data_IF_523422570226
#
_entry.id   IF_523422570226
#
_cell.length_a   1.000
_cell.length_b   1.000
_cell.length_c   1.000
_cell.angle_alpha   90.00
_cell.angle_beta   90.00
_cell.angle_gamma   90.00
#
_symmetry.space_group_name_H-M   'P 1'
#
loop_
_entity.id
_entity.type
_entity.pdbx_description
1 polymer ?
#
# COMPACT_ATOMS: atom_id res chain seq x y z
N UNK A 1 14.91 -0.57 9.11
CA UNK A 1 14.54 0.53 10.03
C UNK A 1 13.18 0.23 10.17
N UNK A 2 12.05 0.23 9.10
CA UNK A 2 10.67 0.02 9.47
C UNK A 2 10.59 -1.67 10.81
N UNK A 3 11.44 -2.38 10.77
CA UNK A 3 11.62 -3.67 11.45
C UNK A 3 11.64 -2.95 13.16
N UNK A 4 12.55 -1.78 13.37
CA UNK A 4 12.48 -1.72 14.56
C UNK A 4 11.47 -0.59 15.39
N UNK A 5 10.41 -0.44 14.53
CA UNK A 5 9.71 0.33 15.30
C UNK A 5 8.07 -0.31 15.32
N UNK A 6 7.59 -0.40 16.67
CA UNK A 6 6.65 -1.06 16.75
C UNK A 6 5.30 -1.15 15.69
N UNK A 7 4.86 -0.29 15.65
CA UNK A 7 3.68 0.06 14.31
C UNK A 7 4.17 -1.03 13.20
N UNK A 8 5.65 -0.28 12.51
CA UNK A 8 6.28 -1.11 11.59
C UNK A 8 6.48 -2.31 11.50
N UNK A 9 7.16 -2.77 12.66
CA UNK A 9 6.81 -4.48 13.36
C UNK A 9 5.88 -4.98 13.07
N UNK A 10 4.67 -5.12 13.54
CA UNK A 10 3.50 -5.25 13.59
C UNK A 10 3.12 -5.11 12.10
N UNK A 11 3.07 -4.50 11.75
CA UNK A 11 2.06 -4.45 10.07
C UNK A 11 3.53 -5.34 9.29
N UNK A 12 4.39 -5.11 9.36
CA UNK A 12 5.43 -6.02 8.49
C UNK A 12 4.93 -7.41 8.57
N UNK A 13 4.40 -8.30 9.67
CA UNK A 13 3.97 -9.27 9.80
C UNK A 13 3.06 -10.06 9.47
N UNK A 14 1.64 -8.74 9.22
CA UNK A 14 0.61 -9.24 8.32
C UNK A 14 0.79 -9.22 7.19
N UNK A 15 2.07 -8.21 6.65
CA UNK A 15 2.23 -7.98 5.43
C UNK A 15 3.18 -8.91 4.61
N UNK A 16 3.92 -9.71 5.81
CA UNK A 16 4.86 -10.56 4.80
C UNK A 16 3.68 -12.00 4.98
N UNK A 17 2.92 -12.39 5.87
CA UNK A 17 1.88 -13.78 5.75
C UNK A 17 1.22 -13.32 4.72
N UNK A 18 0.41 -12.06 4.23
CA UNK A 18 -0.09 -12.04 3.30
C UNK A 18 0.88 -12.03 2.04
N UNK A 19 1.57 -11.32 1.64
CA UNK A 19 2.27 -11.24 0.34
C UNK A 19 3.08 -12.96 0.22
N UNK A 20 3.29 -13.37 1.07
CA UNK A 20 4.03 -15.23 0.90
C UNK A 20 2.93 -15.99 0.79
N UNK A 21 1.29 -15.59 1.28
CA UNK A 21 0.55 -16.32 0.98
C UNK A 21 0.29 -16.03 -1.13
N UNK A 22 0.54 -14.80 -1.33
CA UNK A 22 -0.24 -14.64 -2.41
C UNK A 22 1.33 -15.12 -3.59
N UNK A 23 2.41 -15.70 -3.18
CA UNK A 23 3.67 -16.21 -3.63
C UNK A 23 3.91 -17.06 -3.29
N UNK A 24 3.83 -17.96 -3.43
CA UNK A 24 4.71 -19.46 -2.93
C UNK A 24 5.60 -19.92 -4.09
N UNK A 25 5.88 -19.39 -4.84
CA UNK A 25 7.12 -19.76 -5.37
C UNK A 25 8.08 -18.72 -4.84
N UNK A 26 7.69 -17.79 -4.90
CA UNK A 26 9.16 -16.50 -4.16
C UNK A 26 9.26 -17.05 -2.62
N UNK A 27 8.11 -17.92 -1.63
CA UNK A 27 8.55 -17.90 -0.75
C UNK A 27 9.49 -19.04 -0.57
N UNK A 28 8.98 -20.15 -1.29
CA UNK A 28 9.84 -21.44 -1.96
C UNK A 28 11.34 -20.59 -2.47
N UNK A 29 11.52 -19.88 -3.08
CA UNK A 29 12.85 -19.79 -3.60
C UNK A 29 13.84 -18.71 -2.86
N UNK A 30 13.25 -18.01 -1.56
CA UNK A 30 14.10 -17.45 -0.87
C UNK A 30 14.43 -18.61 0.44
N UNK A 31 13.18 -19.79 0.84
CA UNK A 31 13.64 -20.41 1.73
C UNK A 31 14.84 -21.69 1.54
N UNK A 32 14.83 -22.06 -0.56
CA UNK A 32 15.90 -22.59 -0.64
C UNK A 32 17.08 -22.01 -1.25
N UNK A 33 17.18 -20.40 -0.96
CA UNK A 33 17.95 -20.03 -1.58
C UNK A 33 19.44 -19.68 -0.68
N UNK A 34 20.39 -20.20 -0.48
CA UNK A 34 21.84 -19.78 -0.10
C UNK A 34 21.79 -18.55 0.38
N UNK A 35 21.51 -18.54 1.50
CA UNK A 35 21.92 -16.78 2.13
C UNK A 35 23.09 -16.25 1.62
N UNK A 36 24.05 -16.94 1.20
CA UNK A 36 25.88 -16.25 0.95
C UNK A 36 25.31 -15.82 -0.89
N UNK A 37 24.60 -16.48 -1.73
CA UNK A 37 24.59 -16.19 -3.16
C UNK A 37 23.63 -14.86 -3.42
N UNK A 38 22.49 -15.11 -2.76
CA UNK A 38 21.56 -14.02 -2.23
C UNK A 38 21.93 -12.90 -1.83
N UNK A 39 23.07 -12.73 -0.27
CA UNK A 39 23.87 -11.83 -0.34
C UNK A 39 24.79 -11.21 -0.94
N UNK A 40 24.84 -11.83 -2.41
CA UNK A 40 25.85 -10.95 -3.15
C UNK A 40 25.33 -10.34 -3.95
N UNK A 41 25.94 -8.94 -4.04
CA UNK A 41 25.07 -7.83 -4.85
C UNK A 41 24.67 -8.10 -6.29
N UNK A 42 25.72 -9.41 -6.94
CA UNK A 42 25.65 -9.53 -8.84
C UNK A 42 25.22 -10.84 -8.66
N UNK A 43 24.49 -11.82 -7.83
CA UNK A 43 23.77 -13.32 -7.37
C UNK A 43 22.36 -12.67 -7.91
N UNK A 44 21.58 -11.60 -7.37
CA UNK A 44 20.62 -11.53 -7.60
C UNK A 44 20.26 -10.75 -9.16
N UNK A 45 21.17 -10.12 -9.34
CA UNK A 45 21.21 -9.61 -11.25
C UNK A 45 21.35 -10.86 -12.03
N UNK A 46 21.81 -11.87 -11.53
CA UNK A 46 21.63 -12.91 -12.87
C UNK A 46 20.40 -13.99 -12.84
N UNK A 47 19.71 -13.95 -11.36
CA UNK A 47 18.65 -14.68 -11.45
C UNK A 47 17.58 -14.03 -11.79
N UNK A 48 17.58 -12.68 -11.42
CA UNK A 48 16.13 -11.74 -12.02
C UNK A 48 16.18 -11.39 -13.41
N UNK A 49 17.83 -11.03 -14.02
CA UNK A 49 18.35 -11.11 -15.50
C UNK A 49 17.92 -12.73 -16.49
N UNK A 50 17.78 -13.89 -15.87
CA UNK A 50 17.40 -14.87 -16.06
C UNK A 50 16.14 -15.45 -16.35
N UNK A 51 15.97 -15.07 -15.89
CA UNK A 51 13.81 -15.08 -15.18
C UNK A 51 13.21 -13.88 -16.40
N UNK A 52 13.81 -12.67 -16.50
CA UNK A 52 12.90 -11.41 -16.92
C UNK A 52 13.58 -11.75 -18.56
N UNK A 53 14.71 -12.64 -18.92
CA UNK A 53 14.83 -13.02 -20.59
C UNK A 53 13.65 -13.46 -20.99
N UNK A 54 13.70 -14.77 -20.18
CA UNK A 54 12.44 -15.83 -20.34
C UNK A 54 10.87 -15.05 -20.86
N UNK A 55 10.51 -13.97 -20.30
CA UNK A 55 9.53 -13.32 -20.83
C UNK A 55 9.43 -12.00 -20.66
N UNK A 56 9.88 -11.62 -22.28
CA UNK A 56 9.54 -10.51 -23.06
C UNK A 56 8.41 -8.93 -22.34
N UNK A 57 7.35 -10.01 -22.46
CA UNK A 57 5.85 -9.03 -21.86
C UNK A 57 6.12 -8.88 -20.79
N UNK A 58 6.44 -9.87 -19.59
CA UNK A 58 6.57 -9.57 -17.97
C UNK A 58 7.45 -8.29 -17.99
N UNK A 59 9.14 -7.70 -18.98
CA UNK A 59 9.55 -6.85 -18.49
C UNK A 59 8.54 -6.06 -19.13
N UNK A 60 7.86 -5.22 -18.97
CA UNK A 60 7.36 -4.28 -19.89
C UNK A 60 5.96 -4.17 -18.56
N UNK A 61 5.29 -4.99 -18.13
CA UNK A 61 4.68 -4.73 -17.02
C UNK A 61 5.25 -4.68 -15.98
N UNK A 62 6.31 -4.99 -15.58
CA UNK A 62 7.08 -5.24 -14.47
C UNK A 62 7.96 -3.32 -14.26
N UNK A 63 8.35 -3.04 -15.48
CA UNK A 63 8.48 -1.55 -15.38
C UNK A 63 7.27 -0.66 -15.36
N UNK A 64 6.06 -0.57 -16.02
CA UNK A 64 5.08 0.30 -15.57
C UNK A 64 4.52 0.05 -14.49
N UNK A 65 4.60 -1.03 -13.67
CA UNK A 65 4.31 -0.95 -12.23
C UNK A 65 5.24 -0.61 -11.10
N UNK A 66 6.59 -1.14 -11.52
CA UNK A 66 7.62 -0.67 -10.50
C UNK A 66 8.29 0.79 -10.63
N UNK A 67 7.85 1.52 -11.67
CA UNK A 67 8.51 2.71 -11.50
C UNK A 67 7.76 3.99 -11.01
N UNK A 68 6.21 3.57 -10.64
CA UNK A 68 5.27 4.65 -9.95
C UNK A 68 5.65 4.20 -9.07
N UNK A 69 5.92 3.16 -8.49
CA UNK A 69 5.94 2.43 -6.85
C UNK A 69 7.38 3.14 -6.26
N UNK A 70 8.84 3.09 -7.31
CA UNK A 70 10.02 3.72 -6.96
C UNK A 70 9.78 5.31 -6.41
N UNK A 71 9.11 5.73 -7.41
CA UNK A 71 8.74 7.49 -6.54
C UNK A 71 7.68 7.41 -5.62
N UNK A 72 6.76 6.62 -5.43
CA UNK A 72 5.84 6.56 -3.63
C UNK A 72 6.93 6.53 -3.21
N UNK A 73 8.13 5.32 -3.38
CA UNK A 73 8.71 4.99 -2.19
C UNK A 73 9.73 6.15 -2.18
N UNK A 74 10.25 6.94 -3.00
CA UNK A 74 11.07 7.82 -2.67
C UNK A 74 10.26 9.11 -1.43
N UNK A 75 9.12 9.17 -2.02
CA UNK A 75 8.38 10.35 -1.66
C UNK A 75 7.47 10.05 0.17
N UNK A 76 8.11 8.67 0.51
CA UNK A 76 7.75 7.65 1.29
C UNK A 76 8.55 8.40 2.47
N UNK A 77 9.98 7.78 1.69
CA UNK A 77 11.28 7.75 2.53
C UNK A 77 11.56 9.14 2.39
N UNK A 78 11.21 10.52 2.06
CA UNK A 78 11.37 11.45 2.28
C UNK A 78 10.55 11.91 3.63
N UNK A 79 9.53 11.63 3.41
CA UNK A 79 8.86 12.14 4.96
C UNK A 79 9.18 11.34 6.17
N UNK A 80 9.87 9.96 5.91
CA UNK A 80 10.45 9.31 6.95
C UNK A 80 11.49 10.32 7.79
N UNK A 81 12.19 10.45 6.75
CA UNK A 81 13.78 11.44 7.23
C UNK A 81 13.09 12.64 7.81
N UNK A 82 11.49 13.88 7.46
CA UNK A 82 11.49 14.85 7.67
C UNK A 82 10.97 14.88 9.50
N UNK A 83 10.23 12.93 9.50
CA UNK A 83 10.03 12.44 10.83
C UNK A 83 10.83 12.21 11.98
N UNK A 84 12.27 11.97 11.53
CA UNK A 84 12.91 10.87 12.22
C UNK A 84 13.28 11.08 13.75
N UNK A 85 12.79 12.27 14.03
CA UNK A 85 12.76 13.13 15.59
C UNK A 85 12.13 12.26 16.31
N UNK A 86 10.96 11.19 15.43
CA UNK A 86 10.07 10.35 16.58
C UNK A 86 9.34 8.89 15.20
N UNK A 87 10.34 8.20 15.64
CA UNK A 87 10.40 6.99 15.17
C UNK A 87 9.03 6.12 14.70
N UNK A 88 8.39 5.69 16.05
CA UNK A 88 6.92 5.52 15.55
C UNK A 88 5.93 6.80 14.85
N UNK A 89 5.70 7.88 14.79
CA UNK A 89 5.52 9.10 13.90
C UNK A 89 6.02 8.90 12.65
N UNK A 90 7.27 9.22 12.50
CA UNK A 90 7.90 8.81 11.02
C UNK A 90 7.23 7.55 10.50
N UNK A 91 7.54 6.39 10.62
CA UNK A 91 6.67 4.96 9.93
C UNK A 91 5.33 5.09 9.86
N UNK A 92 4.34 5.73 10.77
CA UNK A 92 2.97 6.21 10.24
C UNK A 92 2.63 6.93 9.37
N UNK A 93 3.23 8.24 9.20
CA UNK A 93 3.11 9.02 8.03
C UNK A 93 3.78 8.37 6.65
N UNK A 94 4.60 8.01 6.73
CA UNK A 94 5.42 6.69 5.67
C UNK A 94 4.45 5.75 5.29
N UNK A 95 3.99 5.16 6.42
CA UNK A 95 2.96 4.27 5.53
C UNK A 95 1.58 4.96 5.22
N UNK A 96 1.17 6.18 5.57
CA UNK A 96 0.31 7.15 5.04
C UNK A 96 0.33 7.35 3.95
N UNK A 97 1.40 8.03 3.52
CA UNK A 97 2.01 8.57 2.44
C UNK A 97 2.08 7.36 1.20
N UNK A 98 2.66 6.74 1.65
CA UNK A 98 2.65 5.38 0.64
C UNK A 98 1.27 4.48 0.28
N UNK A 99 0.57 3.97 1.39
CA UNK A 99 -0.54 3.83 1.17
C UNK A 99 -1.51 4.85 0.08
N UNK A 100 -1.80 6.29 0.60
CA UNK A 100 -2.18 6.78 -0.16
C UNK A 100 -2.40 7.16 -1.64
N UNK A 101 -0.81 6.90 -2.09
CA UNK A 101 -0.56 7.07 -3.45
C UNK A 101 -0.96 5.56 -4.02
N UNK A 102 -0.52 4.75 -3.36
CA UNK A 102 -0.95 3.43 -3.74
C UNK A 102 -2.43 2.99 -4.30
N UNK A 103 -3.04 3.62 -3.78
CA UNK A 103 -4.53 3.56 -3.51
C UNK A 103 -4.65 4.52 -5.01
N UNK A 104 -4.29 5.69 -4.96
CA UNK A 104 -4.11 6.73 -6.32
C UNK A 104 -3.92 5.75 -7.80
N UNK A 105 -2.75 5.59 -7.55
CA UNK A 105 -1.77 4.98 -9.14
C UNK A 105 -2.88 3.77 -8.86
N UNK A 106 -2.82 2.45 -8.00
CA UNK A 106 -2.70 1.49 -8.79
C UNK A 106 -4.33 0.81 -8.36
N UNK A 107 -5.05 1.68 -7.08
CA UNK A 107 -6.53 0.66 -7.00
C UNK A 107 -7.40 2.11 -7.79
N UNK A 108 -7.17 3.13 -7.92
CA UNK A 108 -8.12 3.69 -8.97
C UNK A 108 -8.71 3.64 -10.20
N UNK A 109 -7.81 2.62 -11.00
CA UNK A 109 -8.62 2.10 -12.28
C UNK A 109 -9.70 1.51 -11.86
N UNK A 110 -8.98 0.35 -10.83
CA UNK A 110 -10.00 -0.58 -10.52
C UNK A 110 -11.56 -0.29 -9.53
N UNK A 111 -10.93 0.88 -8.79
CA UNK A 111 -12.21 1.54 -8.28
C UNK A 111 -13.51 1.99 -9.26
N UNK A 112 -12.61 2.53 -10.03
CA UNK A 112 -13.60 3.79 -10.96
C UNK A 112 -14.36 2.77 -12.07
N UNK A 113 -13.75 1.29 -12.19
CA UNK A 113 -14.38 0.27 -13.40
C UNK A 113 -15.45 0.06 -12.08
N UNK A 114 -15.18 -0.30 -11.25
CA UNK A 114 -16.59 -0.93 -10.23
C UNK A 114 -17.61 -0.14 -9.54
N UNK A 115 -17.42 1.14 -9.72
CA UNK A 115 -18.37 2.30 -9.37
C UNK A 115 -19.04 3.00 -10.24
N UNK A 116 -18.63 3.05 -11.79
CA UNK A 116 -19.02 3.47 -13.01
C UNK A 116 -20.37 2.69 -13.61
N UNK A 117 -20.14 1.38 -13.35
CA UNK A 117 -21.96 0.95 -13.81
C UNK A 117 -23.12 1.64 -12.72
N UNK A 118 -22.34 1.58 -11.39
CA UNK A 118 -23.16 2.37 -10.43
C UNK A 118 -23.33 3.65 -10.12
N UNK A 119 -22.88 4.29 -11.24
CA UNK A 119 -22.09 5.83 -10.96
C UNK A 119 -23.17 6.85 -10.44
N UNK A 120 -24.56 6.79 -10.80
CA UNK A 120 -25.84 7.27 -10.03
C UNK A 120 -25.89 7.01 -8.68
N UNK A 121 -25.74 6.04 -8.36
CA UNK A 121 -26.12 5.97 -6.72
C UNK A 121 -25.03 6.08 -6.36
N UNK A 122 -24.19 5.57 -6.66
CA UNK A 122 -22.60 6.18 -5.76
C UNK A 122 -22.13 8.01 -6.12
N UNK A 123 -22.50 8.63 -6.99
CA UNK A 123 -22.29 9.76 -6.88
C UNK A 123 -23.35 10.30 -5.46
N UNK A 124 -24.64 10.25 -5.66
CA UNK A 124 -25.96 10.54 -4.72
C UNK A 124 -25.23 9.98 -3.05
N UNK A 125 -24.71 8.89 -2.81
CA UNK A 125 -24.39 8.76 -2.17
C UNK A 125 -23.02 8.77 -1.28
N UNK A 126 -22.01 9.37 -1.77
CA UNK A 126 -21.20 9.63 -2.21
C UNK A 126 -19.74 10.29 -0.94
N UNK A 127 -21.33 11.33 -0.38
CA UNK A 127 -20.86 11.88 1.18
C UNK A 127 -20.62 10.52 2.61
N UNK A 128 -21.85 9.77 2.44
CA UNK A 128 -22.09 8.56 3.22
C UNK A 128 -20.83 8.08 3.32
N UNK A 129 -20.80 7.44 1.81
CA UNK A 129 -19.71 6.47 1.68
C UNK A 129 -18.12 7.39 2.52
N UNK A 130 -18.06 8.17 1.56
CA UNK A 130 -16.65 8.65 2.66
C UNK A 130 -16.73 9.05 3.93
N UNK A 131 -17.53 9.22 4.14
CA UNK A 131 -17.79 9.51 5.89
C UNK A 131 -17.58 7.83 6.16
N UNK A 132 -18.24 6.84 6.06
CA UNK A 132 -18.27 6.42 6.63
C UNK A 132 -16.64 5.53 6.61
N UNK A 133 -15.85 5.45 5.29
CA UNK A 133 -14.92 5.24 5.28
C UNK A 133 -13.50 5.97 6.19
N UNK A 134 -13.79 7.55 6.04
CA UNK A 134 -12.90 8.39 6.95
C UNK A 134 -13.51 7.79 8.61
N UNK A 135 -14.32 7.85 8.93
CA UNK A 135 -15.19 7.13 10.43
C UNK A 135 -13.92 5.89 10.94
N UNK A 136 -14.09 5.01 9.68
CA UNK A 136 -13.40 3.99 9.84
C UNK A 136 -11.78 3.99 10.04
N UNK A 137 -11.73 5.08 9.16
CA UNK A 137 -9.69 5.70 9.11
C UNK A 137 -9.38 6.07 10.28
N UNK A 138 -10.50 7.10 11.08
CA UNK A 138 -10.04 7.91 12.31
C UNK A 138 -9.79 7.49 13.32
N UNK A 139 -10.34 5.80 13.72
CA UNK A 139 -10.93 4.77 14.62
C UNK A 139 -9.61 3.85 14.67
N UNK A 140 -8.54 4.00 13.66
CA UNK A 140 -7.06 3.16 13.81
C UNK A 140 -6.14 4.37 14.26
N UNK A 141 -6.53 5.46 14.84
CA UNK A 141 -4.83 6.09 15.39
C UNK A 141 -5.98 5.87 16.77
N UNK A 142 -6.49 6.25 17.68
CA UNK A 142 -6.63 5.78 18.99
C UNK A 142 -6.51 4.37 19.18
N UNK A 143 -6.86 3.17 18.33
CA UNK A 143 -6.60 1.83 18.54
C UNK A 143 -5.19 1.80 18.24
N UNK A 144 -3.62 2.58 17.77
CA UNK A 144 -2.76 2.42 17.62
C UNK A 144 -2.22 2.81 19.15
N UNK A 145 -2.66 4.21 19.15
CA UNK A 145 -2.12 4.99 20.37
C UNK A 145 -2.19 3.91 21.93
N UNK A 146 -3.52 3.14 21.94
CA UNK A 146 -3.67 2.41 23.00
C UNK A 146 -2.68 0.72 22.50
N UNK A 147 -2.91 0.72 21.83
CA UNK A 147 -1.99 -0.61 21.28
C UNK A 147 -0.39 -0.24 21.68
N UNK A 148 0.22 0.90 21.42
CA UNK A 148 1.80 1.50 21.73
C UNK A 148 1.98 1.64 23.33
N UNK A 149 0.74 2.18 24.00
CA UNK A 149 0.87 2.55 25.25
C UNK A 149 0.51 0.82 25.89
N UNK A 150 0.09 0.09 25.41
CA UNK A 150 0.42 -1.58 26.20
C UNK A 150 1.13 -2.76 26.07
N UNK A 151 2.04 -1.77 24.57
CA UNK A 151 2.92 -2.66 23.97
C UNK A 151 2.20 -4.28 23.28
N UNK A 152 0.81 -3.99 23.08
CA UNK A 152 -0.01 -4.74 22.71
C UNK A 152 -0.20 -5.39 21.07
N UNK A 153 0.60 -6.35 20.80
CA UNK A 153 1.47 -6.89 19.28
C UNK A 153 0.03 -6.88 18.37
N UNK A 154 -1.29 -7.99 19.07
CA UNK A 154 -2.21 -8.30 18.05
C UNK A 154 -2.98 -7.12 17.33
N UNK A 155 -3.15 -5.78 18.55
CA UNK A 155 -4.05 -4.90 18.05
C UNK A 155 -3.30 -3.87 17.56
N UNK A 156 -1.97 -4.02 17.81
CA UNK A 156 -1.04 -3.11 16.66
C UNK A 156 -0.95 -3.61 15.32
N UNK A 157 -0.93 -4.88 14.68
CA UNK A 157 -1.19 -5.82 13.65
C UNK A 157 -2.27 -5.58 13.13
N UNK A 158 -3.48 -5.57 13.95
CA UNK A 158 -4.83 -5.42 13.28
C UNK A 158 -4.96 -3.82 13.09
N UNK A 159 -4.79 -2.42 13.63
CA UNK A 159 -4.98 -1.31 13.53
C UNK A 159 -4.14 -0.81 12.73
N UNK A 160 -2.34 -1.30 12.80
CA UNK A 160 -1.51 -0.66 11.47
C UNK A 160 -2.20 -1.19 10.65
N UNK A 161 -2.80 -2.40 9.81
CA UNK A 161 -3.19 -2.87 8.51
C UNK A 161 -4.62 -1.98 8.19
N UNK A 162 -5.29 -1.89 9.36
CA UNK A 162 -6.63 -1.42 9.16
C UNK A 162 -5.98 -0.43 8.40
N UNK A 163 -5.25 0.82 8.98
CA UNK A 163 -4.99 1.88 8.67
C UNK A 163 -4.69 2.13 7.08
N UNK A 164 -4.51 1.07 6.98
CA UNK A 164 -3.41 1.08 5.56
C UNK A 164 -4.35 0.88 4.61
N UNK A 165 -5.58 -0.29 4.88
CA UNK A 165 -6.26 -0.30 4.08
C UNK A 165 -7.38 0.58 3.53
N UNK A 166 -7.89 1.22 4.77
CA UNK A 166 -8.56 2.38 5.20
C UNK A 166 -7.77 3.19 3.98
N UNK A 167 -6.81 3.81 4.42
CA UNK A 167 -6.19 4.58 3.54
C UNK A 167 -6.09 4.61 1.60
N UNK A 168 -5.52 3.27 1.53
CA UNK A 168 -5.61 2.82 0.00
C UNK A 168 -7.17 3.25 -0.62
N UNK A 169 -8.01 2.66 0.59
CA UNK A 169 -9.60 2.32 -0.20
C UNK A 169 -10.11 4.14 -0.11
N UNK A 170 -9.68 5.00 1.21
CA UNK A 170 -10.45 6.12 0.80
C UNK A 170 -9.86 7.11 -0.26
N UNK A 171 -8.21 7.13 -0.47
CA UNK A 171 -7.42 7.76 -1.46
C UNK A 171 -7.74 7.30 -2.99
N UNK A 172 -8.58 5.83 -3.09
CA UNK A 172 -9.18 5.06 -4.57
C UNK A 172 -10.02 5.54 -4.59
N UNK A 173 -10.88 5.91 -3.72
CA UNK A 173 -12.66 5.98 -4.10
C UNK A 173 -12.84 7.37 -4.21
N UNK A 174 -12.05 8.18 -2.85
CA UNK A 174 -11.88 9.55 -3.55
C UNK A 174 -11.67 9.93 -4.93
N UNK A 175 -10.71 9.66 -5.45
CA UNK A 175 -10.43 10.37 -6.58
C UNK A 175 -11.25 9.70 -7.98
N UNK A 176 -11.86 8.64 -7.67
CA UNK A 176 -12.54 7.89 -8.61
C UNK A 176 -13.78 8.48 -8.93
N UNK A 177 -14.32 8.93 -7.23
CA UNK A 177 -15.48 10.20 -7.68
C UNK A 177 -15.07 11.47 -8.26
N UNK A 178 -14.06 11.66 -8.21
CA UNK A 178 -13.71 13.46 -8.29
C UNK A 178 -13.49 12.89 -10.24
N UNK A 179 -12.83 12.04 -10.52
CA UNK A 179 -12.97 11.65 -11.84
C UNK A 179 -14.56 11.60 -12.65
N UNK A 180 -15.29 10.41 -11.86
CA UNK A 180 -17.17 10.33 -12.30
C UNK A 180 -17.65 12.07 -11.99
N UNK A 181 -16.96 12.76 -11.36
CA UNK A 181 -18.18 14.50 -11.67
C UNK A 181 -16.79 14.91 -12.48
N UNK A 182 -16.23 14.61 -13.30
CA UNK A 182 -15.31 15.26 -14.28
C UNK A 182 -15.92 14.68 -15.59
N UNK A 183 -16.33 13.41 -15.51
CA UNK A 183 -16.49 12.89 -16.81
C UNK A 183 -18.35 12.98 -17.09
N UNK A 184 -18.75 13.16 -15.44
CA UNK A 184 -20.34 13.55 -16.14
C UNK A 184 -20.16 14.72 -16.69
N UNK A 185 -19.66 15.79 -15.75
CA UNK A 185 -19.75 17.31 -16.13
C UNK A 185 -19.53 17.55 -17.33
N UNK A 186 -18.43 16.77 -18.53
CA UNK A 186 -17.92 17.03 -20.09
C UNK A 186 -18.35 16.42 -20.72
N UNK A 187 -19.05 14.74 -20.61
CA UNK A 187 -19.94 14.31 -21.28
C UNK A 187 -21.35 14.53 -21.79
N UNK A 188 -22.09 14.88 -20.84
CA UNK A 188 -23.32 15.08 -20.81
C UNK A 188 -24.29 16.23 -20.39
N UNK A 189 -23.66 17.01 -20.92
CA UNK A 189 -24.33 18.09 -20.82
C UNK A 189 -25.72 17.95 -22.36
#
# INVERSE_FOLDING_TARGET
MVLKTFAGGSFMKVFNAWYYSFSPEIASFISKSPTEIVGSRDGYHILIASFISKFPTLKLLTRIFIYPLIGILTLASLAYRLFAFNPELAITITGLIASGFIGIVYFTPITLLTIYPLKHKALKNKRKILTYAFTFWLISFPMMIIAEAFKAELIMKIASSMLVLTTITLSAVGLSFILLKFIKNRFFR
#
